data_IF_223360280590
#
_entry.id   IF_223360280590
#
_cell.length_a   1.000
_cell.length_b   1.000
_cell.length_c   1.000
_cell.angle_alpha   90.00
_cell.angle_beta   90.00
_cell.angle_gamma   90.00
#
_symmetry.space_group_name_H-M   'P 1'
#
loop_
_entity.id
_entity.type
_entity.pdbx_description
1 polymer ?
#
# COMPACT_ATOMS: atom_id res chain seq x y z
N UNK A 1 -24.15 17.46 6.79
CA UNK A 1 -23.49 16.57 7.41
C UNK A 1 -22.29 16.27 6.76
N UNK A 2 -20.87 16.70 6.80
CA UNK A 2 -19.92 16.38 5.92
C UNK A 2 -19.15 15.06 6.16
N UNK A 3 -19.83 14.30 4.94
CA UNK A 3 -19.16 13.33 4.44
C UNK A 3 -17.55 12.99 4.96
N UNK A 4 -16.97 11.93 5.28
CA UNK A 4 -15.85 11.73 6.08
C UNK A 4 -14.88 12.46 5.80
N UNK A 5 -14.09 12.98 5.81
CA UNK A 5 -13.54 14.02 5.99
C UNK A 5 -11.96 13.71 5.20
N UNK A 6 -11.40 14.27 4.06
CA UNK A 6 -10.22 13.66 3.85
C UNK A 6 -9.06 13.71 5.00
N UNK A 7 -9.21 13.89 5.50
CA UNK A 7 -8.23 14.23 6.91
C UNK A 7 -8.22 13.15 7.96
N UNK A 8 -9.42 12.94 8.08
CA UNK A 8 -9.42 11.29 8.62
C UNK A 8 -9.32 10.01 7.94
N UNK A 9 -9.88 10.44 6.52
CA UNK A 9 -8.87 9.29 5.84
C UNK A 9 -7.47 9.01 5.54
N UNK A 10 -6.90 10.59 5.55
CA UNK A 10 -5.36 10.77 5.42
C UNK A 10 -4.86 9.96 7.34
N UNK A 11 -5.91 9.99 8.39
CA UNK A 11 -5.41 9.77 9.18
C UNK A 11 -5.44 7.94 9.79
N UNK A 12 -6.14 7.49 8.66
CA UNK A 12 -6.35 5.98 9.20
C UNK A 12 -5.72 5.78 8.38
N UNK A 13 -4.87 6.32 7.02
CA UNK A 13 -3.92 5.36 6.23
C UNK A 13 -2.46 5.43 7.17
N UNK A 14 -1.90 6.97 7.92
CA UNK A 14 -1.03 6.99 8.74
C UNK A 14 -1.42 6.23 10.22
N UNK A 15 -2.30 6.20 10.66
CA UNK A 15 -2.74 4.97 11.64
C UNK A 15 -2.57 3.70 11.69
N UNK A 16 -2.57 2.96 10.51
CA UNK A 16 -1.99 1.68 9.54
C UNK A 16 -0.73 1.91 9.23
N UNK A 17 -0.05 2.91 9.10
CA UNK A 17 1.21 2.62 8.42
C UNK A 17 2.01 2.21 9.44
N UNK A 18 3.67 1.95 9.08
CA UNK A 18 4.58 1.33 10.28
C UNK A 18 5.97 1.73 9.63
N UNK A 19 6.69 2.38 10.33
CA UNK A 19 7.87 2.59 9.90
C UNK A 19 8.63 1.38 9.56
N UNK A 20 8.98 0.40 10.32
CA UNK A 20 9.26 -0.90 10.04
C UNK A 20 8.85 -1.94 9.35
N UNK A 21 7.68 -1.60 8.58
CA UNK A 21 6.96 -2.30 7.97
C UNK A 21 7.54 -2.71 6.27
N UNK A 22 7.46 -4.17 5.71
CA UNK A 22 8.30 -4.47 4.45
C UNK A 22 7.12 -4.76 3.45
N UNK A 23 6.00 -4.06 3.62
CA UNK A 23 5.33 -3.63 2.83
C UNK A 23 4.74 -2.19 2.03
N UNK A 24 4.98 -1.68 0.93
CA UNK A 24 4.44 -0.44 0.42
C UNK A 24 3.64 -0.15 -0.70
N UNK A 25 3.10 0.93 -0.86
CA UNK A 25 1.90 0.69 -1.78
C UNK A 25 2.82 1.59 -3.01
N UNK A 26 2.08 1.60 -4.48
CA UNK A 26 2.72 1.81 -5.36
C UNK A 26 1.44 1.99 -6.61
N UNK A 27 1.72 2.78 -7.63
CA UNK A 27 0.91 2.96 -8.45
C UNK A 27 0.94 1.97 -9.53
N UNK A 28 0.31 1.12 -10.05
CA UNK A 28 0.47 -0.14 -10.84
C UNK A 28 0.80 0.60 -12.22
N UNK A 29 0.68 1.82 -12.28
CA UNK A 29 0.84 2.52 -14.02
C UNK A 29 2.20 3.02 -13.91
N UNK A 30 2.50 3.72 -12.93
CA UNK A 30 4.04 4.81 -12.65
C UNK A 30 4.97 3.76 -11.79
N UNK A 31 4.82 2.99 -11.14
CA UNK A 31 5.12 2.36 -10.05
C UNK A 31 5.62 3.35 -8.79
N UNK A 32 4.97 4.69 -8.98
CA UNK A 32 5.39 5.78 -8.40
C UNK A 32 4.78 5.64 -6.57
N UNK A 33 5.16 6.12 -5.59
CA UNK A 33 4.07 6.15 -4.59
C UNK A 33 2.96 7.55 -4.38
N UNK A 34 1.94 6.98 -4.51
CA UNK A 34 0.81 8.12 -4.54
C UNK A 34 0.53 8.42 -3.16
N UNK A 35 0.46 10.19 -3.70
CA UNK A 35 -0.01 11.06 -2.64
C UNK A 35 -1.30 10.82 -2.20
N UNK A 36 -1.75 10.69 -0.89
CA UNK A 36 -1.10 10.64 0.58
C UNK A 36 -0.37 9.64 0.88
N UNK A 37 -0.37 8.38 0.31
CA UNK A 37 0.81 7.27 1.00
C UNK A 37 2.16 7.31 0.97
N UNK A 38 2.85 8.62 0.06
CA UNK A 38 3.99 8.68 0.02
C UNK A 38 5.01 8.36 1.30
N UNK A 39 6.09 7.50 0.89
CA UNK A 39 6.74 7.59 2.28
C UNK A 39 5.82 6.06 3.49
N UNK A 40 4.98 6.21 3.28
CA UNK A 40 4.13 5.02 4.11
C UNK A 40 4.71 3.74 3.85
N UNK A 41 4.57 2.82 4.54
CA UNK A 41 5.00 1.19 5.10
C UNK A 41 4.00 0.67 5.75
N UNK A 42 3.58 -0.74 5.18
CA UNK A 42 3.02 -1.24 6.15
C UNK A 42 3.37 -2.54 7.29
N UNK A 43 3.04 -3.33 8.03
CA UNK A 43 3.56 -4.39 8.66
C UNK A 43 3.04 -5.40 7.91
N UNK A 44 2.19 -5.58 7.69
CA UNK A 44 1.34 -6.66 6.82
C UNK A 44 0.53 -6.39 6.20
N UNK A 45 -0.17 -7.52 4.94
CA UNK A 45 -0.42 -7.72 3.57
C UNK A 45 -1.84 -6.62 4.09
N UNK A 46 -2.41 -7.22 5.22
CA UNK A 46 -3.88 -7.02 5.32
C UNK A 46 -4.10 -5.13 5.91
N UNK A 47 -3.15 -5.15 6.33
CA UNK A 47 -2.92 -3.41 6.75
C UNK A 47 -2.70 -2.65 5.23
N UNK A 48 -1.78 -2.95 4.49
CA UNK A 48 -1.26 -2.63 3.47
C UNK A 48 -2.40 -2.65 2.07
N UNK A 49 -3.41 -3.38 2.35
CA UNK A 49 -4.67 -3.54 1.33
C UNK A 49 -5.40 -2.68 2.22
N UNK A 50 -6.10 -2.57 3.33
CA UNK A 50 -6.94 -1.02 4.15
C UNK A 50 -5.59 0.24 3.70
N UNK A 51 -4.81 0.30 3.79
CA UNK A 51 -4.43 1.34 3.16
C UNK A 51 -4.20 1.98 1.65
N UNK A 52 -4.57 0.81 0.86
CA UNK A 52 -4.70 0.94 -0.31
C UNK A 52 -5.83 1.13 -0.84
N UNK A 53 -7.20 0.65 -0.10
CA UNK A 53 -8.50 0.71 -0.51
C UNK A 53 -8.81 2.19 0.00
N UNK A 54 -8.13 2.97 1.57
CA UNK A 54 -8.10 4.24 1.88
C UNK A 54 -7.94 5.36 0.98
N UNK A 55 -6.57 4.87 -0.23
CA UNK A 55 -6.09 5.82 -0.71
C UNK A 55 -7.12 6.15 -2.21
N UNK A 56 -7.63 4.30 -2.35
CA UNK A 56 -8.69 4.73 -3.54
C UNK A 56 -9.78 5.74 -3.31
N UNK A 57 -10.45 5.20 -1.85
CA UNK A 57 -11.40 5.85 -1.40
C UNK A 57 -11.32 7.96 -1.21
N UNK A 58 -10.09 8.30 -0.63
CA UNK A 58 -9.40 9.50 -0.69
C UNK A 58 -9.17 9.80 -2.44
N UNK A 59 -8.93 9.40 -3.28
CA UNK A 59 -8.97 10.24 -4.45
C UNK A 59 -10.49 9.45 -5.19
N UNK A 60 -11.57 8.49 -4.83
CA UNK A 60 -12.80 8.98 -5.61
C UNK A 60 -13.49 10.35 -4.67
N UNK A 61 -13.30 10.43 -3.17
CA UNK A 61 -13.68 11.85 -2.87
C UNK A 61 -12.90 12.91 -3.52
N UNK A 62 -11.63 12.71 -3.96
CA UNK A 62 -11.08 13.86 -4.52
C UNK A 62 -11.80 14.26 -6.32
N UNK A 63 -12.31 12.96 -6.54
CA UNK A 63 -12.59 13.08 -7.95
C UNK A 63 -14.08 13.86 -8.27
N UNK A 64 -14.80 14.10 -6.83
CA UNK A 64 -15.99 14.94 -7.25
C UNK A 64 -15.15 16.58 -7.17
N UNK A 65 -14.35 16.68 -6.87
CA UNK A 65 -14.02 17.83 -6.83
C UNK A 65 -13.37 18.14 -8.40
N UNK A 66 -12.80 17.05 -8.66
CA UNK A 66 -11.62 17.49 -9.74
C UNK A 66 -11.97 15.74 -10.94
N UNK A 67 -12.77 16.05 -11.56
CA UNK A 67 -12.59 14.78 -12.29
C UNK A 67 -11.68 14.43 -13.15
N UNK A 68 -10.59 15.20 -13.24
CA UNK A 68 -9.76 14.76 -14.66
C UNK A 68 -8.52 14.23 -13.90
N UNK A 69 -8.72 13.67 -12.45
CA UNK A 69 -8.07 12.63 -11.92
C UNK A 69 -7.78 11.34 -12.38
N UNK A 70 -6.87 10.91 -12.75
CA UNK A 70 -6.90 9.80 -13.30
C UNK A 70 -7.33 8.69 -12.04
N UNK A 71 -7.39 7.51 -12.70
CA UNK A 71 -7.47 5.84 -11.80
C UNK A 71 -6.13 5.64 -11.57
N UNK A 72 -5.58 5.66 -10.80
CA UNK A 72 -4.01 5.35 -10.35
C UNK A 72 -4.73 4.05 -9.50
N UNK A 73 -4.42 2.44 -9.59
CA UNK A 73 -4.79 1.14 -9.35
C UNK A 73 -3.65 1.08 -8.53
N UNK A 74 -3.83 1.03 -7.17
CA UNK A 74 -3.06 1.04 -5.73
C UNK A 74 -2.61 -0.14 -5.56
N UNK A 75 -1.67 -0.81 -5.84
CA UNK A 75 -0.87 -2.07 -5.31
C UNK A 75 -0.14 -2.28 -4.29
N UNK A 76 -0.18 -3.35 -3.39
CA UNK A 76 1.00 -3.29 -2.41
C UNK A 76 2.21 -4.16 -2.87
N UNK A 77 2.99 -3.76 -2.55
CA UNK A 77 4.57 -4.63 -3.08
C UNK A 77 4.69 -5.13 -1.61
N UNK A 78 6.13 -5.90 -1.86
CA UNK A 78 6.17 -6.69 -0.54
C UNK A 78 7.52 -6.11 -0.74
N UNK A 79 8.88 -5.44 -0.60
CA UNK A 79 9.76 -5.35 0.08
C UNK A 79 10.66 -7.20 0.30
N UNK A 80 11.14 -7.55 -0.98
CA UNK A 80 11.45 -8.96 -0.86
C UNK A 80 12.88 -8.88 -0.33
N UNK A 81 13.57 -8.17 0.08
CA UNK A 81 14.51 -8.09 0.67
C UNK A 81 15.28 -8.78 2.05
N UNK A 82 14.77 -9.90 2.54
CA UNK A 82 15.06 -10.75 3.54
C UNK A 82 14.88 -11.93 2.60
N UNK A 83 15.64 -12.53 1.82
CA UNK A 83 16.51 -13.70 1.06
C UNK A 83 16.57 -14.67 2.29
N UNK A 84 16.10 -14.55 3.46
CA UNK A 84 16.49 -15.63 4.42
C UNK A 84 15.69 -16.88 4.40
N UNK A 85 14.84 -16.81 3.39
CA UNK A 85 14.27 -18.20 3.28
C UNK A 85 15.38 -19.45 3.01
N UNK A 86 15.87 -19.56 3.74
CA UNK A 86 17.15 -21.10 3.38
C UNK A 86 15.49 -21.97 3.32
N UNK A 87 16.02 -22.40 1.86
CA UNK A 87 15.46 -23.24 1.27
C UNK A 87 16.55 -24.72 1.32
N UNK A 88 16.49 -25.03 2.34
CA UNK A 88 16.68 -26.42 3.29
C UNK A 88 15.71 -27.23 2.99
N UNK A 89 15.14 -27.51 1.51
CA UNK A 89 14.89 -28.93 1.13
C UNK A 89 15.47 -29.23 0.04
N UNK A 90 17.03 -29.55 0.50
CA UNK A 90 17.66 -30.66 0.11
C UNK A 90 17.35 -31.07 -0.80
N UNK A 91 17.97 -30.92 -2.32
CA UNK A 91 18.10 -31.61 -3.74
C UNK A 91 18.49 -33.17 -2.59
N UNK A 92 17.48 -34.42 -3.01
CA UNK A 92 17.48 -35.89 -2.87
C UNK A 92 18.88 -35.83 -3.82
N UNK A 93 19.58 -37.08 -3.17
CA UNK A 93 20.47 -38.65 -3.46
C UNK A 93 21.78 -37.80 -3.18
N UNK A 94 22.79 -39.03 -2.92
CA UNK A 94 22.72 -40.46 -3.22
C UNK A 94 23.02 -41.23 -2.23
N UNK A 95 22.45 -42.52 -2.40
CA UNK A 95 23.40 -43.64 -1.68
C UNK A 95 22.85 -44.80 -2.47
#
# INVERSE_FOLDING_TARGET
MIETPLTDIRANIEALSSDSGEYYLVCARTGEQPVPAVGRRFDSREQARAGARATEKYRDVLRRYDPQLACHDIIVCQDQDHPEREVTALRGEPA
#
